data_IF_675067218134
#
_entry.id   IF_675067218134
#
_cell.length_a   1.000
_cell.length_b   1.000
_cell.length_c   1.000
_cell.angle_alpha   90.00
_cell.angle_beta   90.00
_cell.angle_gamma   90.00
#
_symmetry.space_group_name_H-M   'P 1'
#
loop_
_entity.id
_entity.type
_entity.pdbx_description
1 polymer ?
#
# COMPACT_ATOMS: atom_id res chain seq x y z
N UNK A 1 32.51 -27.80 25.03
CA UNK A 1 32.28 -26.67 24.86
C UNK A 1 32.25 -25.97 23.43
N UNK A 2 31.10 -25.55 22.79
CA UNK A 2 30.84 -24.42 22.05
C UNK A 2 31.51 -23.46 21.56
N UNK A 3 32.27 -23.47 21.23
CA UNK A 3 32.71 -21.64 21.35
C UNK A 3 31.86 -21.14 20.07
N UNK A 4 31.03 -20.13 20.63
CA UNK A 4 30.45 -19.33 19.56
C UNK A 4 31.56 -18.21 18.90
N UNK A 5 31.82 -18.40 17.86
CA UNK A 5 32.47 -17.23 17.18
C UNK A 5 31.77 -15.84 17.37
N UNK A 6 32.26 -14.75 18.01
CA UNK A 6 31.81 -13.55 18.15
C UNK A 6 31.47 -12.60 16.59
N UNK A 7 31.80 -13.25 15.71
CA UNK A 7 31.88 -12.14 14.27
C UNK A 7 30.32 -12.97 13.97
N UNK A 8 30.07 -14.19 14.52
CA UNK A 8 28.65 -14.98 14.07
C UNK A 8 27.52 -14.39 14.93
N UNK A 9 27.99 -13.43 16.21
CA UNK A 9 26.82 -13.46 16.72
C UNK A 9 26.50 -11.83 16.27
N UNK A 10 27.63 -11.15 16.06
CA UNK A 10 27.54 -9.75 15.49
C UNK A 10 26.23 -9.73 13.90
N UNK A 11 26.97 -10.83 13.75
CA UNK A 11 26.11 -11.13 12.01
C UNK A 11 24.68 -11.10 12.22
N UNK A 12 24.42 -12.26 13.04
CA UNK A 12 22.88 -13.15 13.34
C UNK A 12 22.04 -11.63 14.27
N UNK A 13 22.79 -10.68 14.89
CA UNK A 13 22.05 -9.86 15.44
C UNK A 13 21.67 -8.38 14.61
N UNK A 14 22.48 -8.43 13.55
CA UNK A 14 22.19 -7.09 12.51
C UNK A 14 21.63 -8.00 11.82
N UNK A 15 21.07 -9.01 11.49
CA UNK A 15 20.18 -9.74 10.68
C UNK A 15 18.77 -9.57 11.61
N UNK A 16 18.86 -10.03 12.74
CA UNK A 16 17.43 -9.62 13.62
C UNK A 16 17.20 -8.29 14.01
N UNK A 17 17.98 -7.25 13.52
CA UNK A 17 18.03 -5.69 13.59
C UNK A 17 16.84 -5.50 12.44
N UNK A 18 17.82 -5.78 11.23
CA UNK A 18 17.22 -5.44 9.71
C UNK A 18 15.57 -5.94 9.50
N UNK A 19 15.35 -7.15 10.21
CA UNK A 19 14.11 -8.03 10.18
C UNK A 19 12.99 -6.65 10.85
N UNK A 20 13.47 -6.72 12.25
CA UNK A 20 12.36 -6.26 13.28
C UNK A 20 11.98 -4.48 12.34
N UNK A 21 13.40 -3.56 11.68
CA UNK A 21 13.70 -2.75 10.83
C UNK A 21 11.94 -2.64 9.94
N UNK A 22 12.01 -3.62 9.04
CA UNK A 22 11.39 -3.98 7.97
C UNK A 22 9.81 -4.28 8.71
N UNK A 23 9.93 -4.98 9.56
CA UNK A 23 8.45 -5.21 10.55
C UNK A 23 7.86 -4.18 10.80
N UNK A 24 8.78 -3.09 11.47
CA UNK A 24 8.55 -1.56 12.01
C UNK A 24 7.88 -0.97 11.12
N UNK A 25 8.22 -1.66 9.66
CA UNK A 25 7.77 0.00 8.57
C UNK A 25 6.46 -0.84 7.46
N UNK A 26 5.61 -2.00 7.94
CA UNK A 26 4.93 -2.00 7.55
C UNK A 26 3.38 -2.28 8.56
N UNK A 27 3.44 -1.71 9.48
CA UNK A 27 2.78 -1.99 10.95
C UNK A 27 0.92 -1.18 9.59
N UNK A 28 0.18 -1.51 10.49
CA UNK A 28 -1.41 -1.19 10.44
C UNK A 28 -0.96 0.66 10.64
N UNK A 29 -0.46 1.22 11.34
CA UNK A 29 -0.03 2.86 11.71
C UNK A 29 0.64 3.19 10.74
N UNK A 30 1.73 2.55 10.09
CA UNK A 30 2.50 3.21 8.85
C UNK A 30 1.50 3.42 7.91
N UNK A 31 0.41 2.42 7.79
CA UNK A 31 -0.38 2.62 6.03
C UNK A 31 -1.41 3.72 6.56
N UNK A 32 -2.08 3.76 7.89
CA UNK A 32 -2.69 5.26 8.18
C UNK A 32 -1.90 6.51 8.16
N UNK A 33 -0.69 6.39 8.78
CA UNK A 33 -0.31 7.60 8.79
C UNK A 33 0.04 8.20 7.32
N UNK A 34 0.52 7.32 6.94
CA UNK A 34 0.88 7.78 5.39
C UNK A 34 -0.52 8.36 4.55
N UNK A 35 -1.71 7.56 4.54
CA UNK A 35 -2.65 8.23 3.89
C UNK A 35 -3.39 9.41 4.41
N UNK A 36 -3.02 9.50 5.95
CA UNK A 36 -3.57 10.56 6.49
C UNK A 36 -2.48 11.91 6.76
N UNK A 37 -1.41 11.60 5.93
CA UNK A 37 -0.45 12.77 5.91
C UNK A 37 -1.04 13.15 4.48
N UNK A 38 -1.53 12.44 3.22
CA UNK A 38 -1.67 12.81 2.18
C UNK A 38 -3.08 13.40 1.96
N UNK A 39 -3.94 13.01 3.04
CA UNK A 39 -5.43 13.64 2.80
C UNK A 39 -5.58 15.09 3.98
N UNK A 40 -4.38 15.57 5.21
CA UNK A 40 -4.34 16.48 5.46
C UNK A 40 -3.53 17.54 4.42
N UNK A 41 -2.83 17.23 3.57
CA UNK A 41 -2.69 18.09 2.53
C UNK A 41 -3.47 18.94 1.64
N UNK A 42 -4.73 18.20 1.90
CA UNK A 42 -5.83 18.49 0.67
C UNK A 42 -6.97 18.87 2.11
N UNK A 43 -6.91 19.14 3.20
CA UNK A 43 -7.95 19.70 4.80
C UNK A 43 -8.85 18.14 4.85
N UNK A 44 -8.77 17.31 4.46
CA UNK A 44 -9.52 16.09 4.35
C UNK A 44 -10.00 15.45 5.60
N UNK A 45 -10.41 14.75 6.46
CA UNK A 45 -10.49 13.73 7.50
C UNK A 45 -9.67 12.43 7.60
N UNK A 46 -9.22 12.20 8.53
CA UNK A 46 -8.42 10.67 8.78
C UNK A 46 -9.43 9.80 7.88
N UNK A 47 -8.42 8.87 7.83
CA UNK A 47 -9.13 7.49 7.64
C UNK A 47 -8.62 6.52 8.88
N UNK A 48 -9.32 5.98 9.34
CA UNK A 48 -9.01 4.42 10.19
C UNK A 48 -8.62 3.48 9.66
N UNK A 49 -7.71 2.68 10.39
CA UNK A 49 -7.94 1.43 10.32
C UNK A 49 -9.33 -0.01 10.13
N UNK A 50 -9.62 -0.15 9.60
CA UNK A 50 -10.52 -1.49 9.45
C UNK A 50 -10.08 -2.97 9.71
N UNK A 51 -9.98 -3.77 10.44
CA UNK A 51 -9.85 -5.09 10.50
C UNK A 51 -10.21 -5.79 9.78
N UNK A 52 -12.20 -5.82 9.36
CA UNK A 52 -12.72 -6.81 8.41
C UNK A 52 -12.17 -6.31 6.85
N UNK A 53 -11.97 -4.86 6.20
CA UNK A 53 -11.09 -4.32 5.17
C UNK A 53 -9.76 -4.81 5.02
N UNK A 54 -8.68 -5.06 6.08
CA UNK A 54 -8.03 -5.42 6.24
C UNK A 54 -7.39 -7.03 5.95
N UNK A 55 -8.47 -7.47 6.45
CA UNK A 55 -8.78 -9.57 6.43
C UNK A 55 -9.13 -9.31 4.59
N UNK A 56 -10.01 -8.44 3.89
CA UNK A 56 -10.36 -8.72 3.13
C UNK A 56 -8.91 -8.60 1.75
N UNK A 57 -8.08 -7.64 2.27
CA UNK A 57 -6.80 -7.22 1.49
C UNK A 57 -5.96 -8.38 1.83
N UNK A 58 -6.00 -8.98 3.09
CA UNK A 58 -4.51 -9.83 3.35
C UNK A 58 -5.18 -11.50 2.73
N UNK A 59 -6.52 -11.70 2.64
CA UNK A 59 -6.85 -12.54 2.00
C UNK A 59 -6.60 -12.81 0.26
N UNK A 60 -7.13 -11.44 -0.77
CA UNK A 60 -6.35 -11.30 -1.49
C UNK A 60 -4.70 -11.20 -1.84
N UNK A 61 -4.35 -10.74 -1.01
CA UNK A 61 -2.61 -10.68 -1.68
C UNK A 61 -2.31 -12.03 -1.23
N UNK A 62 -2.52 -12.89 -0.06
CA UNK A 62 -2.23 -14.12 -0.05
C UNK A 62 -2.41 -15.00 -1.42
N UNK A 63 -3.34 -15.05 -2.10
CA UNK A 63 -3.74 -15.07 -3.47
C UNK A 63 -3.24 -15.23 -4.68
N UNK A 64 -2.29 -13.69 -4.20
CA UNK A 64 -1.05 -13.30 -5.89
C UNK A 64 0.10 -13.71 -5.23
N UNK A 65 0.70 -14.35 -4.24
CA UNK A 65 1.77 -14.69 -3.80
C UNK A 65 2.79 -15.26 -4.73
N UNK A 66 1.67 -16.59 -5.30
CA UNK A 66 2.15 -17.52 -6.34
C UNK A 66 2.81 -16.54 -7.93
N UNK A 67 2.20 -15.78 -7.90
CA UNK A 67 2.47 -14.36 -9.46
C UNK A 67 2.75 -12.84 -9.24
N UNK A 68 2.46 -12.73 -7.64
CA UNK A 68 3.11 -11.57 -7.87
C UNK A 68 2.55 -10.14 -8.85
N UNK A 69 1.47 -10.43 -9.92
CA UNK A 69 0.83 -9.60 -10.26
C UNK A 69 -0.15 -8.69 -9.89
N UNK A 70 0.20 -7.52 -10.28
CA UNK A 70 -0.76 -6.58 -10.13
C UNK A 70 -2.21 -6.53 -10.49
N UNK A 71 -3.05 -7.36 -10.20
CA UNK A 71 -4.40 -7.96 -11.00
C UNK A 71 -5.28 -7.45 -9.79
N UNK A 72 -6.15 -6.82 -9.57
CA UNK A 72 -7.25 -6.16 -9.09
C UNK A 72 -8.63 -7.40 -8.75
N UNK A 73 -8.80 -7.21 -7.55
CA UNK A 73 -10.30 -8.11 -7.31
C UNK A 73 -10.74 -8.46 -8.25
N UNK A 74 -11.35 -9.27 -8.45
CA UNK A 74 -12.47 -9.48 -9.64
C UNK A 74 -14.20 -8.52 -9.45
N UNK A 75 -14.09 -8.38 -10.48
CA UNK A 75 -15.05 -7.48 -10.24
C UNK A 75 -16.67 -8.27 -9.32
N UNK A 76 -17.46 -7.12 -8.52
CA UNK A 76 -17.96 -7.17 -7.87
C UNK A 76 -17.69 -6.69 -6.26
N UNK A 77 -16.05 -6.59 -5.87
CA UNK A 77 -15.61 -6.09 -4.73
C UNK A 77 -16.36 -5.37 -3.78
N UNK A 78 -16.36 -5.14 -2.60
CA UNK A 78 -17.51 -4.40 -2.13
C UNK A 78 -16.17 -3.06 -1.34
N UNK A 79 -14.91 -3.06 -2.13
CA UNK A 79 -13.75 -2.17 -1.54
C UNK A 79 -13.51 -1.23 -3.00
N UNK A 80 -13.25 -0.24 -2.72
CA UNK A 80 -12.40 0.57 -3.25
C UNK A 80 -10.79 -0.49 -3.15
N UNK A 81 -9.49 0.34 -4.11
CA UNK A 81 -8.16 -0.56 -4.05
C UNK A 81 -6.98 0.15 -4.47
N UNK A 82 -5.95 -0.11 -3.87
CA UNK A 82 -5.18 0.29 -4.39
C UNK A 82 -4.40 -0.83 -4.42
N UNK A 83 -2.94 -1.25 -5.90
CA UNK A 83 -2.52 -2.36 -5.89
C UNK A 83 -0.50 -1.45 -5.93
N UNK A 84 0.31 -2.35 -5.16
CA UNK A 84 2.40 -1.77 -5.26
C UNK A 84 2.64 -3.15 -5.28
N UNK A 85 4.41 -3.10 -6.02
CA UNK A 85 4.83 -4.07 -5.74
C UNK A 85 4.70 -4.35 -7.30
N UNK A 86 5.56 -5.78 -7.47
CA UNK A 86 5.32 -6.91 -8.40
C UNK A 86 6.40 -7.89 -7.67
N UNK A 87 6.61 -9.07 -8.97
CA UNK A 87 7.67 -9.61 -9.05
C UNK A 87 9.54 -8.99 -9.25
N UNK A 88 10.45 -9.46 -9.48
CA UNK A 88 11.45 -8.91 -9.34
C UNK A 88 11.92 -7.23 -9.10
N UNK A 89 11.40 -6.67 -7.97
CA UNK A 89 11.14 -5.75 -7.29
C UNK A 89 12.17 -5.45 -6.19
N UNK A 90 12.46 -6.40 -5.64
CA UNK A 90 13.12 -6.35 -4.16
C UNK A 90 11.57 -6.70 -3.31
N UNK A 91 12.14 -7.08 -1.61
CA UNK A 91 11.55 -7.58 -0.92
C UNK A 91 11.51 -6.24 0.32
N UNK A 92 11.92 -5.35 -0.06
CA UNK A 92 12.35 -4.07 0.64
C UNK A 92 11.23 -2.98 0.39
N UNK A 93 10.26 -2.84 -0.50
CA UNK A 93 9.30 -1.97 -0.59
C UNK A 93 8.66 -2.10 0.64
N UNK A 94 8.17 -0.45 1.39
CA UNK A 94 7.25 -0.71 2.65
C UNK A 94 5.91 0.09 2.25
N UNK A 95 5.20 -0.22 3.41
CA UNK A 95 3.37 0.73 3.17
C UNK A 95 4.10 1.91 2.91
N UNK A 96 4.75 2.57 3.25
CA UNK A 96 5.05 4.22 3.48
C UNK A 96 5.67 4.28 1.76
N UNK A 97 6.34 3.37 0.85
CA UNK A 97 6.76 3.13 -0.02
C UNK A 97 5.69 3.39 -1.00
N UNK A 98 4.42 2.17 -0.75
CA UNK A 98 3.32 2.31 -1.71
C UNK A 98 2.26 3.26 -1.81
N UNK A 99 2.35 3.77 -0.31
CA UNK A 99 1.43 5.26 -0.42
C UNK A 99 2.14 6.28 -0.88
N UNK A 100 3.45 6.81 -1.20
CA UNK A 100 4.15 7.70 -1.46
C UNK A 100 4.47 7.30 -3.44
N UNK A 101 3.82 6.19 -3.88
CA UNK A 101 4.05 6.24 -5.05
C UNK A 101 2.06 6.46 -5.58
N UNK A 102 1.60 5.86 -4.86
CA UNK A 102 -0.27 6.25 -5.32
C UNK A 102 -0.01 7.85 -5.02
N UNK A 103 0.36 8.65 -4.12
CA UNK A 103 0.23 10.45 -3.81
C UNK A 103 1.19 10.50 -4.94
N UNK A 104 2.17 9.95 -5.46
CA UNK A 104 3.10 10.82 -6.55
C UNK A 104 2.29 11.07 -7.76
N UNK A 105 1.28 10.51 -8.12
CA UNK A 105 -0.12 10.55 -9.35
C UNK A 105 -0.51 12.07 -8.89
N UNK A 106 -0.33 12.73 -7.77
CA UNK A 106 -0.92 13.98 -7.52
C UNK A 106 -0.73 15.02 -8.82
N UNK A 107 0.87 15.13 -8.84
CA UNK A 107 1.47 15.96 -9.80
C UNK A 107 0.81 15.94 -11.55
N UNK A 108 -0.26 14.83 -11.27
CA UNK A 108 -1.13 15.01 -13.30
C UNK A 108 -2.35 15.44 -12.78
N UNK A 109 -2.91 15.53 -11.63
CA UNK A 109 -4.45 15.74 -11.25
C UNK A 109 -4.46 17.38 -10.85
N UNK A 110 -5.43 17.27 -11.81
CA UNK A 110 -6.16 18.72 -11.65
C UNK A 110 -7.39 18.60 -11.12
N UNK A 111 -7.16 19.33 -9.91
CA UNK A 111 -8.91 18.70 -8.63
C UNK A 111 -9.76 20.14 -9.25
N UNK A 112 -9.33 21.18 -9.74
CA UNK A 112 -10.49 22.60 -10.23
C UNK A 112 -11.14 22.01 -10.89
N UNK A 113 -10.45 21.44 -12.08
CA UNK A 113 -11.27 20.69 -13.51
C UNK A 113 -11.22 19.18 -13.33
N UNK A 114 -11.18 18.61 -12.16
CA UNK A 114 -11.57 17.36 -11.80
C UNK A 114 -10.83 16.44 -13.46
N UNK A 115 -9.65 16.53 -13.93
CA UNK A 115 -8.79 15.87 -14.88
C UNK A 115 -7.75 15.42 -14.58
N UNK A 116 -7.39 14.35 -14.78
CA UNK A 116 -6.19 13.54 -14.76
C UNK A 116 -5.32 13.72 -16.22
N UNK A 117 -4.22 14.49 -16.13
CA UNK A 117 -3.13 14.94 -17.31
C UNK A 117 -1.61 13.39 -17.27
N UNK A 118 -2.07 12.63 -16.82
CA UNK A 118 -1.08 11.57 -17.14
C UNK A 118 -0.65 10.96 -17.98
N UNK A 119 0.83 10.88 -18.32
CA UNK A 119 1.00 9.98 -19.40
C UNK A 119 0.72 8.75 -19.94
N UNK A 120 1.00 8.24 -21.24
CA UNK A 120 0.62 6.92 -21.49
C UNK A 120 0.85 5.80 -20.51
N UNK A 121 0.10 4.77 -20.11
CA UNK A 121 0.72 3.90 -19.26
C UNK A 121 0.30 4.71 -18.02
N UNK A 122 0.19 5.41 -17.10
CA UNK A 122 -0.38 5.96 -15.84
C UNK A 122 -1.25 6.49 -15.63
N UNK A 123 -1.45 6.89 -14.27
CA UNK A 123 -3.08 7.26 -13.98
C UNK A 123 -3.02 8.27 -13.14
N UNK A 124 -4.08 8.99 -12.23
CA UNK A 124 -4.31 9.43 -11.13
C UNK A 124 -4.90 8.78 -10.09
N UNK A 125 -5.89 7.56 -10.60
CA UNK A 125 -6.19 6.73 -10.14
C UNK A 125 -6.23 6.46 -8.75
N UNK A 126 -5.14 6.25 -8.57
CA UNK A 126 -4.21 5.46 -7.10
C UNK A 126 -4.42 7.00 -6.16
N UNK A 127 -3.53 7.89 -6.35
CA UNK A 127 -4.06 9.51 -5.63
C UNK A 127 -5.40 9.91 -5.72
N UNK A 128 -6.17 9.79 -5.95
CA UNK A 128 -7.91 10.06 -6.48
C UNK A 128 -8.36 9.11 -4.76
N UNK A 129 -8.01 8.11 -5.54
CA UNK A 129 -8.44 6.99 -3.90
C UNK A 129 -8.43 7.21 -2.39
N UNK A 130 -6.41 7.28 -2.72
CA UNK A 130 -5.77 8.07 -1.33
C UNK A 130 -6.72 9.08 -0.91
N UNK A 131 -7.12 10.10 -1.61
CA UNK A 131 -7.68 11.31 -0.94
C UNK A 131 -9.25 11.14 -1.10
N UNK A 132 -10.07 10.50 -1.30
CA UNK A 132 -11.04 10.29 -1.61
C UNK A 132 -11.91 10.57 0.03
N UNK A 133 -13.17 11.60 -0.42
CA UNK A 133 -13.28 12.16 0.98
C UNK A 133 -13.94 11.46 1.58
N UNK A 134 -15.15 10.55 1.29
CA UNK A 134 -16.43 9.40 1.46
C UNK A 134 -15.06 8.05 1.76
N UNK A 135 -14.21 7.70 1.82
CA UNK A 135 -13.73 6.76 2.14
C UNK A 135 -12.83 7.35 3.58
N UNK A 136 -13.66 6.23 4.68
CA UNK A 136 -13.17 6.86 6.12
C UNK A 136 -12.67 5.63 6.80
N UNK A 137 -12.68 4.24 6.07
CA UNK A 137 -11.85 3.34 6.93
C UNK A 137 -11.07 2.25 5.80
N UNK A 138 -9.93 1.81 5.99
CA UNK A 138 -8.83 1.41 4.81
C UNK A 138 -8.10 0.14 6.18
N UNK A 139 -8.19 -0.59 5.29
CA UNK A 139 -7.36 -1.86 5.43
C UNK A 139 -6.29 -2.54 3.89
N UNK A 140 -5.15 -2.73 4.65
CA UNK A 140 -3.80 -2.96 3.65
C UNK A 140 -3.30 -4.36 4.26
N UNK A 141 -2.78 -4.62 3.29
CA UNK A 141 -1.58 -6.54 3.55
C UNK A 141 -0.61 -6.17 2.93
N UNK A 142 0.49 -6.63 3.21
CA UNK A 142 1.71 -6.75 2.20
C UNK A 142 2.34 -8.40 2.14
N UNK A 143 2.52 -9.27 1.46
CA UNK A 143 3.36 -10.13 1.21
C UNK A 143 4.40 -10.23 0.55
N UNK A 144 5.33 -10.95 0.53
CA UNK A 144 6.19 -11.13 -0.14
C UNK A 144 6.45 -12.46 -1.11
N UNK A 145 6.76 -11.96 -2.43
CA UNK A 145 6.05 -13.12 -3.24
C UNK A 145 7.15 -14.34 -3.41
N UNK A 146 5.91 -15.46 -3.34
CA UNK A 146 6.89 -16.87 -2.96
C UNK A 146 8.33 -16.78 -3.95
N UNK A 147 8.46 -16.49 -4.87
CA UNK A 147 9.81 -16.24 -6.29
C UNK A 147 10.89 -15.74 -5.14
N UNK A 148 10.90 -15.10 -4.16
CA UNK A 148 11.37 -14.43 -3.10
C UNK A 148 12.52 -13.08 -3.60
N UNK A 149 11.51 -12.67 -4.50
CA UNK A 149 12.41 -11.59 -5.62
C UNK A 149 10.84 -10.35 -5.52
N UNK A 150 10.38 -10.20 -4.73
CA UNK A 150 9.33 -8.97 -4.88
C UNK A 150 8.35 -8.98 -3.82
N UNK A 151 7.18 -7.99 -3.77
CA UNK A 151 6.05 -7.75 -2.73
C UNK A 151 5.09 -7.45 -3.52
N UNK A 152 3.87 -7.74 -3.12
CA UNK A 152 2.10 -7.48 -3.31
C UNK A 152 1.97 -6.57 -2.41
N UNK A 153 1.44 -5.53 -2.39
CA UNK A 153 1.24 -4.81 -1.24
C UNK A 153 -0.22 -4.45 -2.41
N UNK A 154 -1.61 -4.42 -0.95
CA UNK A 154 -2.96 -3.55 -1.41
C UNK A 154 -3.04 -3.37 -0.48
N UNK A 155 -4.45 -1.88 -0.41
CA UNK A 155 -4.77 -1.00 -0.04
C UNK A 155 -6.60 -1.14 -0.52
N UNK A 156 -7.15 -1.57 0.72
CA UNK A 156 -8.85 -0.96 0.60
C UNK A 156 -9.29 -0.70 1.18
N UNK A 157 -10.38 -0.19 0.75
CA UNK A 157 -11.00 0.87 1.24
C UNK A 157 -12.52 1.29 1.07
N UNK A 158 -12.81 1.69 2.37
CA UNK A 158 -14.62 1.60 2.62
C UNK A 158 -15.24 3.05 3.01
N UNK A 159 -16.03 3.37 2.70
CA UNK A 159 -16.59 2.96 1.63
C UNK A 159 -15.93 3.20 -0.29
N UNK A 160 -15.99 2.64 -0.99
CA UNK A 160 -15.27 2.96 -1.79
C UNK A 160 -14.98 3.83 -2.59
N UNK A 161 -14.28 4.56 -3.53
CA UNK A 161 -13.98 5.67 -4.00
C UNK A 161 -14.05 5.67 -5.28
N UNK A 162 -13.66 6.42 -6.06
CA UNK A 162 -13.40 6.95 -7.99
C UNK A 162 -14.15 6.19 -8.99
N UNK A 163 -15.91 7.13 -7.96
CA UNK A 163 -17.48 7.33 -8.81
C UNK A 163 -16.63 7.97 -10.42
N UNK A 164 -16.76 7.53 -11.44
CA UNK A 164 -16.89 8.66 -12.35
C UNK A 164 -17.37 9.68 -12.77
N UNK A 165 -16.84 10.97 -12.72
CA UNK A 165 -17.08 12.22 -12.80
C UNK A 165 -17.22 13.29 -11.47
N UNK A 166 -17.15 12.22 -10.54
CA UNK A 166 -17.15 12.82 -9.11
C UNK A 166 -15.87 13.00 -8.62
N UNK A 167 -15.52 14.06 -8.31
CA UNK A 167 -14.26 14.90 -8.07
C UNK A 167 -14.24 14.08 -5.97
N UNK A 168 -12.53 13.80 -5.92
CA UNK A 168 -12.43 13.11 -4.67
C UNK A 168 -12.53 13.81 -3.44
N UNK A 169 -12.45 15.04 -3.63
CA UNK A 169 -12.63 16.46 -2.56
C UNK A 169 -12.94 17.36 -2.87
#
# INVERSE_FOLDING_TARGET
AMEYSPKLAVLVLLALASAMAVTAQNSEQDFVDAHNAARADVGLGEVTWDATVAAFAQDYADQRRGDCQLIHTPDGRPYGENLYGGGGGGTEWTATDAVNSWVSEKQYYDHDSNTCSAPEGESCGHYTQVVWRDSTGIGCARVVCDSGDGVFIICSYNPPGNFPGVSPY
#
